data_IF_640362132326
#
_entry.id   IF_640362132326
#
_cell.length_a   1.000
_cell.length_b   1.000
_cell.length_c   1.000
_cell.angle_alpha   90.00
_cell.angle_beta   90.00
_cell.angle_gamma   90.00
#
_symmetry.space_group_name_H-M   'P 1'
#
loop_
_entity.id
_entity.type
_entity.pdbx_description
1 polymer ?
#
# COMPACT_ATOMS: atom_id res chain seq x y z
N UNK A 1 4.19 -27.23 -17.12
CA UNK A 1 3.21 -26.49 -16.32
C UNK A 1 2.76 -25.35 -17.56
N UNK A 2 1.92 -25.43 -18.44
CA UNK A 2 1.51 -24.51 -19.42
C UNK A 2 0.52 -23.36 -18.79
N UNK A 3 1.28 -22.36 -18.93
CA UNK A 3 0.82 -20.80 -18.91
C UNK A 3 -0.48 -21.45 -20.00
N UNK A 4 -1.56 -20.90 -19.01
CA UNK A 4 -2.60 -20.91 -19.88
C UNK A 4 -2.48 -19.59 -20.57
N UNK A 5 -2.80 -19.29 -21.32
CA UNK A 5 -2.86 -18.11 -21.98
C UNK A 5 -4.80 -17.31 -22.56
N UNK A 6 -4.42 -16.64 -20.89
CA UNK A 6 -5.76 -16.03 -20.56
C UNK A 6 -5.70 -14.62 -21.65
N UNK A 7 -6.33 -14.66 -22.89
CA UNK A 7 -5.64 -13.33 -23.62
C UNK A 7 -6.79 -12.59 -23.13
N UNK A 8 -5.50 -11.26 -22.08
CA UNK A 8 -6.06 -10.69 -21.29
C UNK A 8 -6.82 -8.89 -22.43
N UNK A 9 -8.30 -9.04 -22.16
CA UNK A 9 -8.37 -7.84 -22.82
C UNK A 9 -8.25 -6.73 -22.76
N UNK A 10 -7.39 -6.08 -23.45
CA UNK A 10 -7.33 -4.48 -23.58
C UNK A 10 -8.15 -3.53 -23.43
N UNK A 11 -8.04 -2.44 -22.55
CA UNK A 11 -9.22 -1.63 -22.59
C UNK A 11 -8.69 -0.10 -22.61
N UNK A 12 -8.88 0.84 -23.14
CA UNK A 12 -8.59 2.63 -23.21
C UNK A 12 -9.57 2.63 -21.62
N UNK A 13 -8.95 3.79 -20.97
CA UNK A 13 -9.96 4.66 -19.96
C UNK A 13 -10.80 5.24 -20.56
N UNK A 14 -11.28 5.89 -21.67
CA UNK A 14 -12.23 6.44 -22.64
C UNK A 14 -13.76 5.03 -22.82
N UNK A 15 -13.26 3.69 -22.93
CA UNK A 15 -13.95 2.65 -23.70
C UNK A 15 -14.84 2.38 -21.74
N UNK A 16 -13.63 2.51 -20.67
CA UNK A 16 -14.47 2.24 -19.32
C UNK A 16 -14.97 3.45 -18.92
N UNK A 17 -14.55 4.32 -19.52
CA UNK A 17 -15.68 5.74 -18.68
C UNK A 17 -16.94 5.71 -19.18
N UNK A 18 -17.03 4.96 -20.38
CA UNK A 18 -18.79 4.70 -20.84
C UNK A 18 -19.50 4.05 -20.21
N UNK A 19 -19.00 2.89 -19.20
CA UNK A 19 -19.78 1.83 -18.52
C UNK A 19 -19.95 2.77 -16.51
N UNK A 20 -20.25 3.48 -16.71
CA UNK A 20 -20.46 4.76 -15.51
C UNK A 20 -21.86 4.60 -15.22
N UNK A 21 -23.12 3.38 -15.17
CA UNK A 21 -23.84 3.21 -14.77
C UNK A 21 -24.66 1.85 -14.00
N UNK A 22 -26.13 2.16 -13.38
CA UNK A 22 -26.26 0.53 -13.00
C UNK A 22 -26.37 -0.25 -13.77
N UNK A 23 -26.72 -0.42 -14.71
CA UNK A 23 -26.68 -1.27 -16.06
C UNK A 23 -25.01 -2.03 -16.44
N UNK A 24 -24.45 -1.09 -16.34
CA UNK A 24 -23.01 -1.15 -16.34
C UNK A 24 -22.04 -0.36 -15.82
N UNK A 25 -21.25 -1.02 -15.11
CA UNK A 25 -20.48 -0.17 -14.07
C UNK A 25 -18.98 -1.17 -14.01
N UNK A 26 -18.02 -0.08 -14.33
CA UNK A 26 -16.59 -1.14 -14.69
C UNK A 26 -15.95 -0.06 -13.75
N UNK A 27 -14.84 -0.80 -13.00
CA UNK A 27 -13.52 0.44 -12.30
C UNK A 27 -12.15 0.00 -12.70
N UNK A 28 -11.60 0.42 -12.87
CA UNK A 28 -10.31 0.79 -12.82
C UNK A 28 -9.15 0.36 -11.34
N UNK A 29 -9.08 -1.03 -10.83
CA UNK A 29 -8.11 -1.15 -9.79
C UNK A 29 -6.38 -1.64 -10.40
N UNK A 30 -5.73 -1.04 -10.02
CA UNK A 30 -4.06 -1.45 -10.29
C UNK A 30 -3.75 -1.30 -11.65
N UNK A 31 -4.57 -1.39 -12.44
CA UNK A 31 -4.18 -0.79 -13.77
C UNK A 31 -4.99 -2.27 -14.18
N UNK A 32 -6.05 -2.70 -13.84
CA UNK A 32 -6.98 -3.74 -14.35
C UNK A 32 -8.50 -3.18 -14.22
N UNK A 33 -8.92 -4.32 -14.88
CA UNK A 33 -10.47 -3.41 -15.52
C UNK A 33 -11.37 -4.49 -14.85
N UNK A 34 -12.51 -4.50 -14.36
CA UNK A 34 -13.29 -4.99 -13.53
C UNK A 34 -14.59 -4.62 -13.70
N UNK A 35 -16.22 -5.72 -13.89
CA UNK A 35 -17.11 -5.06 -14.00
C UNK A 35 -18.11 -5.50 -12.64
N UNK A 36 -18.34 -4.73 -12.01
CA UNK A 36 -19.06 -4.67 -10.86
C UNK A 36 -20.58 -4.69 -10.74
N UNK A 37 -21.07 -4.81 -12.45
CA UNK A 37 -22.34 -4.37 -12.29
C UNK A 37 -23.29 -5.23 -12.03
N UNK A 38 -23.08 -6.69 -11.19
CA UNK A 38 -23.51 -7.45 -10.98
C UNK A 38 -23.38 -7.79 -9.51
N UNK A 39 -22.33 -7.17 -8.90
CA UNK A 39 -22.16 -7.00 -7.47
C UNK A 39 -22.35 -5.30 -6.81
N UNK A 40 -23.18 -5.02 -7.31
CA UNK A 40 -23.40 -3.25 -6.87
C UNK A 40 -24.14 -3.67 -5.28
N UNK A 41 -25.62 -4.88 -5.74
CA UNK A 41 -26.12 -4.68 -4.14
C UNK A 41 -25.05 -5.74 -3.64
N UNK A 42 -24.65 -6.13 -3.72
CA UNK A 42 -23.68 -7.73 -2.91
C UNK A 42 -22.73 -6.82 -2.26
N UNK A 43 -22.26 -5.65 -2.21
CA UNK A 43 -20.95 -4.97 -2.26
C UNK A 43 -21.43 -4.55 -0.69
N UNK A 44 -20.53 -4.85 0.65
CA UNK A 44 -21.04 -4.71 2.18
C UNK A 44 -20.69 -3.23 2.15
N UNK A 45 -20.11 -2.45 1.61
CA UNK A 45 -20.04 -0.74 1.59
C UNK A 45 -21.28 -0.47 1.06
N UNK A 46 -21.87 -0.86 0.04
CA UNK A 46 -23.20 -0.14 -0.27
C UNK A 46 -22.79 -0.11 -1.76
N UNK A 47 -24.04 -0.14 -2.54
CA UNK A 47 -23.73 0.47 -4.13
C UNK A 47 -23.33 1.50 -4.54
N UNK A 48 -23.79 2.58 -3.60
CA UNK A 48 -23.54 4.10 -4.23
C UNK A 48 -21.57 4.46 -4.21
N UNK A 49 -21.67 4.06 -3.81
CA UNK A 49 -19.55 4.27 -3.64
C UNK A 49 -19.22 3.56 -4.64
N UNK A 50 -19.48 2.60 -5.55
CA UNK A 50 -19.00 1.94 -6.39
C UNK A 50 -19.81 2.38 -7.83
N UNK A 51 -21.12 3.18 -7.73
CA UNK A 51 -21.41 4.24 -8.34
C UNK A 51 -20.86 5.30 -8.88
N UNK A 52 -20.45 6.08 -7.47
CA UNK A 52 -20.00 7.50 -7.48
C UNK A 52 -18.34 6.79 -8.65
N UNK A 53 -17.68 6.24 -8.37
CA UNK A 53 -16.52 5.63 -8.64
C UNK A 53 -16.42 4.93 -10.34
N UNK A 54 -18.37 4.60 -11.08
CA UNK A 54 -18.24 3.86 -11.98
C UNK A 54 -17.26 4.80 -13.25
N UNK A 55 -16.74 3.87 -14.09
CA UNK A 55 -16.07 4.30 -15.43
C UNK A 55 -15.09 5.20 -15.13
N UNK A 56 -14.67 4.81 -13.72
CA UNK A 56 -13.12 5.43 -12.91
C UNK A 56 -12.10 4.84 -12.64
N UNK A 57 -10.64 5.58 -12.48
CA UNK A 57 -9.66 4.65 -11.30
C UNK A 57 -10.15 4.71 -10.16
N UNK A 58 -10.12 3.83 -9.45
CA UNK A 58 -10.82 3.31 -8.35
C UNK A 58 -9.38 2.53 -6.88
N UNK A 59 -8.79 2.91 -7.83
CA UNK A 59 -7.36 2.13 -6.75
C UNK A 59 -7.10 2.69 -5.35
N UNK A 60 -6.95 4.27 -5.30
CA UNK A 60 -6.62 4.68 -4.12
C UNK A 60 -8.06 4.50 -2.98
N UNK A 61 -9.13 4.72 -3.58
CA UNK A 61 -10.28 4.48 -2.46
C UNK A 61 -10.32 2.32 -2.13
N UNK A 62 -10.24 2.00 -2.88
CA UNK A 62 -10.01 0.64 -2.75
C UNK A 62 -8.80 0.17 -1.90
N UNK A 63 -7.80 0.70 -1.78
CA UNK A 63 -6.46 0.63 -0.66
C UNK A 63 -6.77 1.48 0.69
N UNK A 64 -7.45 2.51 0.50
CA UNK A 64 -7.75 3.58 1.70
C UNK A 64 -8.36 2.75 2.68
N UNK A 65 -9.36 1.90 1.97
CA UNK A 65 -10.60 1.63 2.66
C UNK A 65 -10.16 0.28 3.32
N UNK A 66 -9.02 -0.72 2.50
CA UNK A 66 -8.13 -1.58 3.34
C UNK A 66 -8.86 -2.60 3.48
N UNK A 67 -9.19 -3.29 2.01
CA UNK A 67 -9.98 -4.60 1.46
C UNK A 67 -9.37 -6.13 1.83
N UNK A 68 -9.96 -6.87 2.60
CA UNK A 68 -9.28 -8.25 2.87
C UNK A 68 -8.81 -8.83 2.10
N UNK A 69 -7.77 -9.71 2.20
CA UNK A 69 -7.23 -11.11 1.49
C UNK A 69 -8.73 -11.55 0.47
N UNK A 70 -9.99 -11.89 1.18
CA UNK A 70 -10.52 -13.01 0.73
C UNK A 70 -11.57 -11.83 -0.13
N UNK A 71 -11.91 -10.64 0.02
CA UNK A 71 -12.46 -9.49 -0.78
C UNK A 71 -11.46 -9.49 -2.39
N UNK A 72 -10.40 -9.10 -1.90
CA UNK A 72 -9.31 -9.37 -3.28
C UNK A 72 -8.95 -10.41 -4.33
N UNK A 73 -9.41 -11.47 -3.41
CA UNK A 73 -9.76 -12.79 -4.23
C UNK A 73 -11.14 -13.08 -5.36
N UNK A 74 -12.30 -12.20 -4.20
CA UNK A 74 -13.68 -12.63 -4.83
C UNK A 74 -13.80 -11.62 -5.73
N UNK A 75 -12.78 -10.47 -6.18
CA UNK A 75 -12.57 -9.47 -7.03
C UNK A 75 -12.11 -9.67 -8.66
N UNK A 76 -10.98 -10.76 -8.21
CA UNK A 76 -10.84 -11.71 -9.44
C UNK A 76 -11.78 -12.23 -10.78
N UNK A 77 -12.71 -12.80 -9.85
CA UNK A 77 -13.89 -12.90 -10.66
C UNK A 77 -14.61 -12.02 -11.33
N UNK A 78 -14.43 -10.71 -10.96
CA UNK A 78 -15.07 -9.87 -12.04
C UNK A 78 -14.25 -8.91 -13.31
N UNK A 79 -12.79 -9.81 -13.23
CA UNK A 79 -11.88 -9.25 -13.77
C UNK A 79 -12.50 -9.34 -14.96
N UNK A 80 -12.69 -8.39 -16.16
CA UNK A 80 -12.87 -8.31 -17.92
C UNK A 80 -11.61 -8.07 -18.44
N UNK A 81 -10.92 -7.68 -17.44
CA UNK A 81 -9.44 -7.01 -18.68
C UNK A 81 -8.50 -6.36 -17.86
N UNK A 82 -7.65 -5.54 -18.93
CA UNK A 82 -6.96 -4.74 -18.33
C UNK A 82 -6.68 -3.55 -19.31
N UNK A 83 -5.96 -2.29 -18.57
CA UNK A 83 -5.48 -1.01 -18.82
C UNK A 83 -4.67 -0.78 -20.15
N UNK A 84 -5.10 -0.32 -21.52
CA UNK A 84 -3.60 -0.66 -22.70
C UNK A 84 -2.84 0.16 -21.94
N UNK A 85 -1.13 -0.23 -22.23
CA UNK A 85 0.04 0.36 -21.96
C UNK A 85 0.44 1.71 -21.87
N UNK A 86 -0.01 1.93 -22.52
CA UNK A 86 0.23 3.85 -23.19
C UNK A 86 -0.88 4.87 -21.82
N UNK A 87 -1.67 3.88 -21.46
CA UNK A 87 -2.61 4.84 -20.29
C UNK A 87 -2.93 4.24 -19.31
N UNK A 88 -1.75 3.42 -18.61
CA UNK A 88 -1.45 2.54 -17.72
C UNK A 88 -0.96 3.86 -16.57
N UNK A 89 -1.44 4.29 -15.07
CA UNK A 89 -1.05 5.09 -14.18
C UNK A 89 0.33 4.11 -13.66
N UNK A 90 1.27 5.02 -13.62
CA UNK A 90 2.50 4.59 -13.03
C UNK A 90 2.13 4.17 -11.11
N UNK A 91 1.25 3.87 -11.02
CA UNK A 91 1.21 3.09 -10.00
C UNK A 91 2.29 2.23 -9.72
N UNK A 92 3.27 3.01 -8.89
CA UNK A 92 4.42 2.06 -8.60
C UNK A 92 4.12 0.20 -7.97
N UNK A 93 4.13 -0.38 -9.31
CA UNK A 93 4.12 -2.05 -8.36
C UNK A 93 4.89 -2.18 -7.46
N UNK A 94 3.99 -2.86 -6.42
CA UNK A 94 4.81 -3.06 -4.79
C UNK A 94 5.35 -3.87 -4.99
N UNK A 95 7.14 -3.84 -5.90
CA UNK A 95 7.81 -4.92 -6.20
C UNK A 95 8.10 -5.53 -5.14
N UNK A 96 7.61 -6.64 -5.11
CA UNK A 96 7.95 -7.67 -4.15
C UNK A 96 9.38 -7.05 -3.43
N UNK A 97 9.11 -7.15 -1.22
CA UNK A 97 10.38 -6.47 -0.94
C UNK A 97 11.61 -7.60 -1.30
N UNK A 98 12.56 -7.50 -2.16
CA UNK A 98 13.62 -7.86 -2.49
C UNK A 98 14.69 -7.63 -1.58
N UNK A 99 14.83 -8.40 -0.32
CA UNK A 99 15.57 -7.52 0.68
C UNK A 99 17.06 -8.20 0.30
N UNK A 100 18.01 -8.05 -0.26
CA UNK A 100 18.79 -8.18 -1.33
C UNK A 100 19.71 -6.90 -2.29
N UNK A 101 19.76 -5.86 -1.86
CA UNK A 101 21.77 -5.43 -2.05
C UNK A 101 21.88 -4.00 -1.66
N UNK A 102 23.25 -3.98 -0.54
CA UNK A 102 23.73 -2.78 -0.45
C UNK A 102 23.99 -1.70 -1.53
N UNK A 103 23.25 -0.40 -0.32
CA UNK A 103 23.66 0.87 -0.66
C UNK A 103 23.53 1.65 0.53
N UNK A 104 24.87 2.14 0.77
CA UNK A 104 25.52 2.56 1.65
C UNK A 104 25.23 3.95 2.00
N UNK A 105 24.96 4.64 3.28
CA UNK A 105 25.08 5.80 4.02
C UNK A 105 23.68 6.55 4.36
N UNK A 106 23.42 6.68 5.98
CA UNK A 106 23.36 7.83 6.38
C UNK A 106 21.86 8.78 5.87
N UNK A 107 20.31 8.65 6.46
CA UNK A 107 19.86 8.79 8.16
C UNK A 107 19.13 7.95 8.71
N UNK A 108 19.87 7.71 9.86
CA UNK A 108 18.81 7.16 11.29
C UNK A 108 17.46 6.98 10.89
N UNK A 109 16.79 6.26 10.59
CA UNK A 109 15.68 5.56 10.88
C UNK A 109 15.59 4.58 11.38
N UNK A 110 16.46 3.48 11.80
CA UNK A 110 16.69 2.09 12.54
C UNK A 110 17.09 2.19 13.97
N UNK A 111 16.94 3.17 14.67
CA UNK A 111 18.16 3.36 16.32
C UNK A 111 17.11 3.97 17.23
N UNK A 112 15.53 3.46 17.34
CA UNK A 112 14.66 3.90 18.30
C UNK A 112 15.07 3.00 19.75
N UNK A 113 16.09 1.77 19.96
CA UNK A 113 16.46 1.29 21.22
C UNK A 113 17.98 1.90 21.48
N UNK A 114 18.43 1.95 20.57
CA UNK A 114 19.69 2.60 20.63
C UNK A 114 19.82 3.94 21.12
N UNK A 115 19.23 4.75 21.05
CA UNK A 115 19.16 6.19 21.90
C UNK A 115 18.66 6.23 23.19
N UNK A 116 18.06 5.49 23.94
CA UNK A 116 18.04 5.09 25.44
C UNK A 116 19.40 4.53 26.26
N UNK A 117 19.69 3.96 25.31
CA UNK A 117 20.87 2.99 25.69
C UNK A 117 22.03 3.86 25.95
N UNK A 118 22.27 4.46 24.80
CA UNK A 118 23.44 5.41 24.86
C UNK A 118 23.40 6.62 25.59
N UNK A 119 21.96 6.81 25.88
CA UNK A 119 21.77 8.19 27.04
C UNK A 119 21.96 7.28 28.12
N UNK A 120 21.55 6.44 28.62
CA UNK A 120 22.31 5.85 30.10
C UNK A 120 23.61 5.52 30.39
N UNK A 121 23.86 5.10 29.49
CA UNK A 121 25.61 4.75 29.34
C UNK A 121 25.99 6.28 29.55
N UNK A 122 26.17 7.34 28.33
CA UNK A 122 26.71 8.16 29.15
C UNK A 122 26.61 9.00 30.34
N UNK A 123 25.20 9.21 30.65
CA UNK A 123 25.21 9.38 32.43
C UNK A 123 25.34 9.05 33.57
N UNK A 124 25.80 7.63 33.29
CA UNK A 124 26.76 6.40 34.25
C UNK A 124 28.21 7.07 34.38
N UNK A 125 28.89 7.31 33.10
CA UNK A 125 30.13 7.51 32.87
C UNK A 125 30.22 8.96 33.65
N UNK A 126 29.25 10.09 33.23
CA UNK A 126 28.98 11.26 33.79
C UNK A 126 29.09 10.56 35.60
N UNK A 127 28.32 10.25 36.38
CA UNK A 127 27.82 10.11 37.66
C UNK A 127 29.38 9.84 38.20
N UNK A 128 29.81 8.46 37.49
CA UNK A 128 30.96 8.19 37.99
C UNK A 128 32.29 8.75 38.12
N UNK A 129 32.50 9.45 36.64
CA UNK A 129 33.72 10.10 36.75
C UNK A 129 34.01 11.91 37.27
N UNK A 130 32.86 12.39 37.51
CA UNK A 130 32.48 13.66 38.00
C UNK A 130 31.45 13.85 38.80
N UNK A 131 30.69 13.31 39.14
CA UNK A 131 30.23 12.87 40.55
C UNK A 131 30.16 12.66 41.85
N UNK A 132 30.95 11.39 41.44
CA UNK A 132 31.56 10.33 42.50
C UNK A 132 32.51 11.34 42.82
N UNK A 133 33.94 11.75 42.22
CA UNK A 133 34.90 12.19 43.19
C UNK A 133 34.77 13.72 43.62
N UNK A 134 33.11 13.92 42.90
CA UNK A 134 33.37 15.78 43.69
C UNK A 134 32.53 15.69 44.75
N UNK A 135 31.52 14.46 45.15
CA UNK A 135 31.11 14.31 46.50
C UNK A 135 32.04 13.85 47.53
N UNK A 136 33.51 12.50 47.21
CA UNK A 136 33.96 12.46 47.63
C UNK A 136 35.02 13.95 48.51
N UNK A 137 35.08 14.51 47.91
CA UNK A 137 36.03 15.68 48.24
C UNK A 137 34.96 16.83 49.16
N UNK A 138 34.10 17.01 49.22
CA UNK A 138 32.81 17.62 50.18
C UNK A 138 32.30 16.75 51.21
N UNK A 139 33.01 15.96 51.64
CA UNK A 139 32.48 14.82 52.77
C UNK A 139 33.41 15.91 54.24
N UNK A 140 32.32 16.64 55.08
CA UNK A 140 33.14 17.18 56.15
C UNK A 140 33.61 16.23 57.26
#
# INVERSE_FOLDING_TARGET
MAAGDDVCKLFSCKQVSEHNNNKSSWLIIHNNVYDVTTFLNEHPGGEEVLLELAGKEATEYFEDVGHSSDAREMMKKYKVGEIILDERTNIPEKSEPNWNSETKNEETSMKSWLMPLILGLIATLIYKYILVPAVKQNKP
#
